data_IF_073765965894
#
_entry.id   IF_073765965894
#
_cell.length_a   1.000
_cell.length_b   1.000
_cell.length_c   1.000
_cell.angle_alpha   90.00
_cell.angle_beta   90.00
_cell.angle_gamma   90.00
#
_symmetry.space_group_name_H-M   'P 1'
#
loop_
_entity.id
_entity.type
_entity.pdbx_description
1 polymer ?
#
# COMPACT_ATOMS: atom_id res chain seq x y z
N UNK A 1 39.34 9.97 51.44
CA UNK A 1 38.53 8.37 51.29
C UNK A 1 37.20 8.77 51.18
N UNK A 2 37.18 9.28 49.88
CA UNK A 2 36.78 8.16 48.62
C UNK A 2 35.20 7.42 49.09
N UNK A 3 34.23 7.74 48.07
CA UNK A 3 34.45 7.89 47.01
C UNK A 3 32.56 8.47 46.51
N UNK A 4 32.66 9.57 45.25
CA UNK A 4 31.72 9.05 44.32
C UNK A 4 30.56 8.17 44.15
N UNK A 5 29.52 8.63 44.79
CA UNK A 5 28.24 7.43 44.11
C UNK A 5 27.35 8.33 43.07
N UNK A 6 28.66 8.06 41.63
CA UNK A 6 27.73 8.84 40.19
C UNK A 6 26.78 8.28 40.34
N UNK A 7 25.19 9.26 39.91
CA UNK A 7 24.53 9.00 39.20
C UNK A 7 24.57 7.93 37.72
N UNK A 8 23.83 6.85 37.98
CA UNK A 8 23.44 6.65 36.25
C UNK A 8 21.56 6.46 36.47
N UNK A 9 21.59 7.01 35.54
CA UNK A 9 19.69 7.56 35.33
C UNK A 9 19.83 6.55 33.81
N UNK A 10 19.61 5.35 34.00
CA UNK A 10 19.22 4.51 32.57
C UNK A 10 18.34 5.55 31.88
N UNK A 11 18.79 6.34 30.99
CA UNK A 11 17.73 6.51 30.17
C UNK A 11 17.73 5.67 28.48
N UNK A 12 16.89 4.48 28.63
CA UNK A 12 16.57 3.78 27.98
C UNK A 12 15.86 4.40 26.76
N UNK A 13 16.68 4.67 25.53
CA UNK A 13 16.25 5.61 24.53
C UNK A 13 15.97 3.96 23.52
N UNK A 14 14.25 3.84 23.38
CA UNK A 14 13.58 2.90 23.10
C UNK A 14 13.87 3.55 21.17
N UNK A 15 14.97 3.03 20.79
CA UNK A 15 14.92 3.01 19.25
C UNK A 15 13.82 2.36 18.40
N UNK A 16 13.03 3.19 17.67
CA UNK A 16 12.20 3.43 17.40
C UNK A 16 12.81 2.65 15.71
N UNK A 17 13.20 1.45 14.99
CA UNK A 17 14.01 1.37 13.97
C UNK A 17 12.46 1.70 12.93
N UNK A 18 13.02 2.93 12.84
CA UNK A 18 11.87 3.26 11.43
C UNK A 18 12.00 2.79 10.02
N UNK A 19 11.66 1.47 9.91
CA UNK A 19 11.91 0.55 9.02
C UNK A 19 11.24 1.05 7.42
N UNK A 20 12.05 2.11 6.53
CA UNK A 20 11.67 2.71 5.36
C UNK A 20 10.62 1.69 4.47
N UNK A 21 9.44 2.21 4.38
CA UNK A 21 8.36 1.61 3.78
C UNK A 21 8.55 1.63 2.27
N UNK A 22 7.99 0.47 1.76
CA UNK A 22 8.26 1.02 0.28
C UNK A 22 7.14 1.41 -0.98
N UNK A 23 6.26 2.09 0.40
CA UNK A 23 5.04 2.30 -0.29
C UNK A 23 4.94 3.86 0.27
N UNK A 24 4.21 5.26 -0.52
CA UNK A 24 3.87 6.08 -0.48
C UNK A 24 2.83 6.40 -0.07
N UNK A 25 2.08 7.07 1.14
CA UNK A 25 0.89 7.78 0.85
C UNK A 25 0.65 8.94 -0.30
N UNK A 26 -0.13 8.50 -1.04
CA UNK A 26 -0.57 9.85 -1.77
C UNK A 26 -1.62 10.59 -1.62
N UNK A 27 -2.29 10.92 -0.26
CA UNK A 27 -3.26 11.62 -0.03
C UNK A 27 -4.88 10.48 0.50
N UNK A 28 -4.21 9.72 1.40
CA UNK A 28 -5.08 9.33 2.18
C UNK A 28 -5.68 9.69 3.48
N UNK A 29 -7.22 9.83 3.89
CA UNK A 29 -7.78 9.88 4.54
C UNK A 29 -7.51 8.89 6.57
N UNK A 30 -7.18 7.34 5.65
CA UNK A 30 -7.34 6.43 6.65
C UNK A 30 -5.69 6.22 6.97
N UNK A 31 -5.27 5.83 8.30
CA UNK A 31 -3.94 5.76 8.72
C UNK A 31 -3.72 4.11 7.97
N UNK A 32 -2.62 4.09 6.81
CA UNK A 32 -2.28 2.99 6.38
C UNK A 32 -0.92 2.62 6.99
N UNK A 33 -1.22 0.65 7.38
CA UNK A 33 -0.40 0.15 8.71
C UNK A 33 0.31 -0.77 7.59
N UNK A 34 -0.10 -1.17 6.50
CA UNK A 34 0.96 -2.05 5.65
C UNK A 34 0.30 -1.89 4.38
N UNK A 35 1.55 -2.54 3.14
CA UNK A 35 1.30 -2.88 1.88
C UNK A 35 2.45 -3.69 1.98
N UNK A 36 1.38 -5.23 1.28
CA UNK A 36 2.16 -6.46 0.92
C UNK A 36 1.40 -6.66 -0.77
N UNK A 37 2.58 -6.98 -1.69
CA UNK A 37 2.63 -7.97 -2.72
C UNK A 37 3.47 -8.78 -2.91
N UNK A 38 2.69 -10.02 -3.52
CA UNK A 38 3.21 -10.44 -3.65
C UNK A 38 4.87 -10.73 -4.66
N UNK A 39 5.64 -11.39 -4.18
CA UNK A 39 6.84 -11.49 -4.64
C UNK A 39 7.66 -10.13 -4.98
N UNK A 40 7.48 -9.13 -3.70
CA UNK A 40 7.75 -8.09 -3.60
C UNK A 40 8.25 -7.37 -2.36
N UNK A 41 9.40 -8.52 -1.43
CA UNK A 41 9.17 -7.91 0.13
C UNK A 41 10.06 -6.16 0.65
N UNK A 42 9.74 -5.86 1.43
CA UNK A 42 10.19 -4.66 2.00
C UNK A 42 11.02 -4.27 1.54
N UNK A 43 12.09 -5.40 1.60
CA UNK A 43 14.19 -4.92 1.14
C UNK A 43 13.88 -4.80 -0.18
N UNK A 44 13.07 -4.57 -1.12
CA UNK A 44 12.66 -4.37 -2.44
C UNK A 44 12.27 -2.79 -2.73
N UNK A 45 13.21 -1.62 -3.15
CA UNK A 45 13.19 -0.76 -3.38
C UNK A 45 12.03 -0.30 -4.75
N UNK A 46 11.58 -1.60 -5.53
CA UNK A 46 11.78 -1.39 -6.69
C UNK A 46 10.62 -2.50 -6.88
N UNK A 47 9.50 -2.84 -7.03
CA UNK A 47 8.58 -4.61 -7.29
C UNK A 47 8.80 -4.23 -8.79
N UNK A 48 8.94 -6.03 -8.81
CA UNK A 48 8.77 -6.65 -9.72
C UNK A 48 7.89 -7.04 -10.18
N UNK A 49 6.77 -6.04 -11.52
CA UNK A 49 5.58 -7.02 -12.21
C UNK A 49 5.64 -7.52 -13.33
N UNK A 50 5.90 -9.31 -12.74
CA UNK A 50 6.06 -10.31 -13.94
C UNK A 50 4.64 -10.28 -15.12
N UNK A 51 4.72 -10.31 -15.89
CA UNK A 51 4.25 -11.06 -16.95
C UNK A 51 2.74 -11.94 -16.75
N UNK A 52 1.83 -12.12 -17.33
CA UNK A 52 1.18 -13.09 -17.45
C UNK A 52 1.11 -13.85 -15.74
N UNK A 53 1.06 -12.80 -14.67
CA UNK A 53 0.99 -13.39 -13.05
C UNK A 53 0.06 -12.51 -12.49
N UNK A 54 -0.48 -12.65 -11.71
CA UNK A 54 -1.51 -12.06 -10.90
C UNK A 54 -1.79 -12.26 -9.53
N UNK A 55 -0.13 -11.11 -8.95
CA UNK A 55 0.16 -11.21 -7.76
C UNK A 55 -0.97 -10.44 -6.57
N UNK A 56 -0.80 -11.33 -5.61
CA UNK A 56 -2.11 -10.59 -4.69
C UNK A 56 -1.34 -9.77 -3.95
N UNK A 57 -1.99 -8.69 -3.65
CA UNK A 57 -1.83 -7.20 -3.45
C UNK A 57 -2.76 -7.28 -1.89
N UNK A 58 -2.32 -7.07 -0.50
CA UNK A 58 -3.00 -6.50 0.49
C UNK A 58 -2.73 -5.49 1.26
N UNK A 59 -3.98 -4.68 1.52
CA UNK A 59 -3.38 -3.26 2.18
C UNK A 59 -3.93 -3.62 3.75
N UNK A 60 -3.32 -3.35 4.75
CA UNK A 60 -4.13 -3.15 6.07
C UNK A 60 -4.46 -1.47 6.39
N UNK A 61 -5.53 -0.83 6.99
CA UNK A 61 -5.39 0.36 6.99
C UNK A 61 -6.14 0.77 7.99
N UNK A 62 -6.64 1.77 9.14
CA UNK A 62 -7.31 2.51 10.31
C UNK A 62 -8.17 3.35 9.50
N UNK A 63 -9.31 3.32 9.20
CA UNK A 63 -10.51 4.18 8.56
C UNK A 63 -10.41 5.37 9.73
N UNK A 64 -10.32 6.23 9.15
CA UNK A 64 -10.62 7.43 10.01
C UNK A 64 -12.25 8.22 9.82
N UNK A 65 -13.25 7.96 8.83
CA UNK A 65 -13.97 8.39 8.32
C UNK A 65 -15.51 6.78 8.49
N UNK A 66 -15.88 7.49 7.95
CA UNK A 66 -17.53 6.20 7.65
C UNK A 66 -17.55 6.45 5.90
N UNK A 67 -18.03 5.54 5.55
CA UNK A 67 -18.19 4.54 4.64
C UNK A 67 -19.53 3.79 3.69
N UNK A 68 -20.37 4.02 3.15
CA UNK A 68 -21.49 2.62 2.94
C UNK A 68 -20.69 1.82 1.72
N UNK A 69 -20.23 2.69 0.99
CA UNK A 69 -18.93 1.67 -0.09
C UNK A 69 -17.75 2.06 -0.45
N UNK A 70 -17.06 1.31 -0.54
CA UNK A 70 -15.56 1.31 -0.89
C UNK A 70 -15.16 0.86 -2.45
N UNK A 71 -14.63 1.78 -3.35
CA UNK A 71 -14.34 1.64 -4.56
C UNK A 71 -12.95 1.59 -4.69
N UNK A 72 -12.21 0.40 -5.36
CA UNK A 72 -10.66 -0.21 -5.93
C UNK A 72 -10.27 0.62 -7.65
N UNK A 73 -9.35 1.37 -6.92
CA UNK A 73 -8.78 1.72 -8.54
C UNK A 73 -7.69 1.79 -8.45
N UNK A 74 -7.09 1.13 -9.47
CA UNK A 74 -5.58 0.49 -9.58
C UNK A 74 -5.39 1.15 -11.12
N UNK A 75 -4.36 2.13 -11.18
CA UNK A 75 -3.25 3.08 -11.93
C UNK A 75 -1.99 2.73 -11.78
N UNK A 76 -1.15 2.57 -13.39
CA UNK A 76 0.05 2.69 -13.66
C UNK A 76 0.32 4.35 -14.14
N UNK A 77 1.39 4.55 -13.52
CA UNK A 77 1.94 5.90 -13.77
C UNK A 77 3.14 6.07 -14.65
N UNK A 78 3.33 6.42 -15.96
CA UNK A 78 4.67 6.19 -16.78
C UNK A 78 4.93 7.46 -16.90
N UNK A 79 6.05 7.49 -16.85
CA UNK A 79 7.18 8.83 -17.46
C UNK A 79 6.84 10.12 -16.66
N UNK A 80 5.96 9.56 -15.25
CA UNK A 80 5.41 10.64 -14.07
C UNK A 80 4.00 11.26 -14.56
N UNK A 81 3.84 11.24 -16.20
CA UNK A 81 2.21 11.81 -16.33
C UNK A 81 1.19 11.16 -16.62
N UNK A 82 1.93 9.94 -17.73
CA UNK A 82 1.13 9.40 -18.18
C UNK A 82 0.36 8.27 -17.76
N UNK A 83 -1.08 8.30 -17.34
CA UNK A 83 -1.57 7.64 -16.19
C UNK A 83 -2.67 6.30 -17.10
N UNK A 84 -2.66 4.87 -16.62
CA UNK A 84 -3.01 4.10 -17.51
C UNK A 84 -4.11 3.88 -16.64
N UNK A 85 -5.27 2.80 -16.57
CA UNK A 85 -5.89 1.85 -15.59
C UNK A 85 -5.60 0.64 -15.71
N UNK A 86 -5.04 -0.18 -14.73
CA UNK A 86 -4.33 -1.29 -14.92
C UNK A 86 -6.05 -2.16 -13.90
N UNK A 87 -5.66 -3.16 -14.36
CA UNK A 87 -7.00 -4.47 -13.88
C UNK A 87 -6.56 -5.22 -12.53
N UNK A 88 -8.01 -5.43 -11.59
CA UNK A 88 -7.47 -6.00 -10.71
C UNK A 88 -9.06 -6.94 -10.38
N UNK A 89 -8.99 -7.99 -9.96
CA UNK A 89 -9.57 -9.11 -9.72
C UNK A 89 -11.18 -8.90 -8.81
N UNK A 90 -10.58 -7.55 -7.55
CA UNK A 90 -11.91 -7.36 -7.04
C UNK A 90 -12.01 -5.50 -6.66
N UNK A 91 -13.00 -5.57 -7.45
CA UNK A 91 -12.66 -3.77 -7.82
C UNK A 91 -14.06 -2.60 -6.74
N UNK A 92 -14.72 -3.85 -6.20
CA UNK A 92 -15.76 -3.33 -5.01
C UNK A 92 -14.95 -3.75 -3.77
N UNK A 93 -14.39 -2.72 -2.87
CA UNK A 93 -13.64 -2.95 -2.02
C UNK A 93 -14.18 -3.30 -0.56
N UNK A 94 -15.48 -3.93 -0.59
CA UNK A 94 -16.76 -4.41 -0.16
C UNK A 94 -16.47 -5.71 0.09
N UNK A 95 -16.16 -6.31 -0.65
CA UNK A 95 -15.59 -7.55 -1.39
C UNK A 95 -14.80 -8.10 -1.44
N UNK A 96 -13.64 -7.51 -1.16
CA UNK A 96 -12.35 -7.36 -1.47
C UNK A 96 -11.79 -7.29 0.31
N UNK A 97 -12.06 -7.98 1.13
CA UNK A 97 -12.40 -8.21 2.74
C UNK A 97 -12.54 -7.21 3.60
N UNK A 98 -12.88 -6.11 2.86
CA UNK A 98 -13.47 -4.71 3.38
C UNK A 98 -14.58 -4.74 4.34
N UNK A 99 -15.52 -5.22 5.57
CA UNK A 99 -16.85 -4.89 5.83
C UNK A 99 -17.38 -4.08 6.13
N UNK A 100 -18.25 -4.00 4.94
CA UNK A 100 -19.06 -2.65 4.92
C UNK A 100 -20.67 -2.79 5.71
N UNK A 101 -20.70 -1.23 6.31
CA UNK A 101 -20.43 -0.22 6.52
C UNK A 101 -19.03 0.31 6.86
N UNK A 102 -18.25 0.81 6.16
CA UNK A 102 -17.39 1.00 6.94
C UNK A 102 -17.00 1.83 8.13
N UNK A 103 -16.59 1.85 9.07
CA UNK A 103 -16.76 2.43 10.48
C UNK A 103 -15.51 3.66 10.84
N UNK A 104 -15.75 4.24 11.41
CA UNK A 104 -14.66 5.37 12.08
C UNK A 104 -13.79 4.72 13.24
N UNK A 105 -12.41 4.44 13.21
CA UNK A 105 -11.44 4.27 14.45
C UNK A 105 -11.25 2.39 14.13
N UNK A 106 -11.73 1.88 13.32
CA UNK A 106 -12.05 0.46 12.83
C UNK A 106 -10.75 0.00 11.97
N UNK A 107 -10.02 -0.72 11.84
CA UNK A 107 -9.12 -1.75 10.77
C UNK A 107 -9.19 -2.75 9.97
N UNK A 108 -9.44 -2.51 8.61
CA UNK A 108 -9.59 -3.49 7.90
C UNK A 108 -8.48 -3.63 7.36
N UNK A 109 -8.73 -4.73 6.63
CA UNK A 109 -7.45 -5.14 4.82
C UNK A 109 -8.70 -5.31 3.92
N UNK A 110 -7.82 -4.75 2.80
CA UNK A 110 -8.01 -4.57 1.65
C UNK A 110 -7.36 -6.09 0.82
N UNK A 111 -7.88 -7.01 -0.13
CA UNK A 111 -6.96 -7.76 -0.57
C UNK A 111 -7.71 -8.20 -2.24
N UNK A 112 -6.70 -7.99 -3.02
CA UNK A 112 -7.11 -7.83 -4.53
C UNK A 112 -5.66 -8.63 -4.89
N UNK A 113 -6.36 -9.18 -6.88
CA UNK A 113 -5.25 -9.27 -7.20
C UNK A 113 -5.18 -8.48 -8.39
N UNK A 114 -3.47 -8.08 -9.02
CA UNK A 114 -3.37 -6.72 -9.75
C UNK A 114 -2.92 -8.18 -11.20
N UNK A 115 -3.50 -7.80 -12.29
CA UNK A 115 -3.87 -8.58 -13.65
C UNK A 115 -2.63 -7.49 -14.61
N UNK A 116 -1.65 -8.60 -14.43
CA UNK A 116 0.08 -8.15 -15.22
C UNK A 116 0.13 -8.65 -16.59
N UNK A 117 -1.28 -8.00 -17.62
CA UNK A 117 -1.23 -8.50 -19.16
C UNK A 117 0.31 -8.48 -19.65
N UNK A 118 0.53 -10.14 -20.36
CA UNK A 118 1.68 -10.16 -21.52
C UNK A 118 1.83 -8.41 -22.32
N UNK A 119 0.85 -8.25 -22.42
CA UNK A 119 0.80 -6.63 -23.19
C UNK A 119 1.13 -6.05 -22.81
N UNK A 120 1.51 -5.70 -21.42
CA UNK A 120 2.23 -3.89 -20.63
C UNK A 120 3.32 -4.34 -21.12
N UNK A 121 3.80 -2.86 -21.40
CA UNK A 121 5.45 -3.10 -22.07
C UNK A 121 6.34 -3.05 -20.81
N UNK A 122 7.31 -3.47 -21.14
CA UNK A 122 8.41 -3.98 -20.30
C UNK A 122 9.34 -2.25 -19.24
N UNK A 123 8.21 -1.80 -18.87
CA UNK A 123 8.96 -0.07 -18.72
C UNK A 123 8.93 -0.26 -17.25
N UNK A 124 9.67 0.88 -16.37
CA UNK A 124 9.69 1.55 -15.20
C UNK A 124 8.00 2.23 -15.20
N UNK A 125 7.37 1.99 -14.18
CA UNK A 125 5.92 2.92 -13.66
C UNK A 125 6.23 2.82 -12.08
N UNK A 126 5.27 3.51 -11.52
CA UNK A 126 4.79 3.98 -10.18
C UNK A 126 3.42 3.07 -10.15
N UNK A 127 3.15 2.43 -9.40
CA UNK A 127 1.50 1.65 -9.49
C UNK A 127 1.32 2.34 -7.95
N UNK A 128 -0.14 2.48 -8.38
CA UNK A 128 -0.91 3.50 -7.49
C UNK A 128 -2.53 2.54 -7.08
N UNK A 129 -2.77 2.32 -6.03
CA UNK A 129 -3.66 1.58 -5.46
C UNK A 129 -4.54 2.85 -4.68
N UNK A 130 -5.88 3.54 -5.29
CA UNK A 130 -7.24 3.78 -4.15
C UNK A 130 -8.38 3.53 -4.20
N UNK A 131 -8.75 3.52 -2.44
CA UNK A 131 -9.88 3.40 -2.06
C UNK A 131 -10.32 4.22 -1.83
N UNK A 132 -11.43 4.42 -2.59
CA UNK A 132 -12.52 5.41 -2.57
C UNK A 132 -13.39 5.60 -1.32
N UNK A 133 -14.31 5.90 -1.19
CA UNK A 133 -15.50 6.26 -0.63
C UNK A 133 -16.50 6.36 -1.08
N UNK A 134 -17.68 6.89 -0.77
CA UNK A 134 -18.69 7.20 -1.28
C UNK A 134 -18.92 8.73 -2.04
N UNK A 135 -17.64 9.45 -1.45
CA UNK A 135 -17.88 10.79 -1.67
C UNK A 135 -16.54 10.88 -2.96
N UNK A 136 -16.12 9.84 -3.36
CA UNK A 136 -14.79 9.65 -4.64
C UNK A 136 -13.29 9.99 -3.53
N UNK A 137 -13.72 10.92 -2.43
CA UNK A 137 -12.57 10.80 -1.86
C UNK A 137 -11.56 9.73 -1.43
N UNK A 138 -10.00 10.22 -1.20
CA UNK A 138 -9.52 8.51 -1.18
C UNK A 138 -9.11 8.41 0.50
N UNK A 139 -10.22 7.03 1.02
CA UNK A 139 -9.99 6.60 2.49
C UNK A 139 -8.38 6.18 2.20
N UNK A 140 -8.28 5.05 1.34
CA UNK A 140 -6.40 5.09 0.88
C UNK A 140 -6.22 5.21 -0.25
N UNK A 141 -4.80 6.07 -0.55
CA UNK A 141 -3.91 6.06 -1.92
C UNK A 141 -2.22 5.85 -1.32
N UNK A 142 -2.00 4.57 -1.98
CA UNK A 142 -0.46 4.70 -2.02
C UNK A 142 -0.12 4.34 -3.96
N UNK A 143 1.21 4.69 -3.56
CA UNK A 143 2.07 4.72 -4.76
C UNK A 143 3.14 4.20 -4.25
N UNK A 144 3.68 2.79 -5.39
CA UNK A 144 5.02 1.78 -5.14
C UNK A 144 5.96 2.04 -6.76
N UNK A 145 6.81 2.09 -6.55
CA UNK A 145 8.00 2.24 -7.58
C UNK A 145 7.93 0.41 -8.25
N UNK A 146 7.41 0.69 -9.63
CA UNK A 146 7.30 -0.70 -10.14
C UNK A 146 8.48 -1.41 -11.25
N UNK A 147 8.48 -2.24 -11.82
CA UNK A 147 9.42 -2.31 -13.26
C UNK A 147 8.10 -3.93 -13.77
N UNK A 148 7.68 -3.40 -14.81
CA UNK A 148 7.25 -4.59 -15.41
C UNK A 148 8.51 -5.90 -16.59
N UNK A 149 8.00 -6.64 -16.12
CA UNK A 149 8.99 -8.03 -16.91
C UNK A 149 8.93 -8.54 -17.37
N UNK A 150 9.47 -9.77 -18.44
CA UNK A 150 9.11 -10.69 -18.98
C UNK A 150 8.40 -11.62 -18.37
N UNK A 151 7.50 -12.57 -18.82
CA UNK A 151 7.31 -14.14 -18.02
C UNK A 151 8.36 -14.43 -18.45
N UNK A 152 9.11 -15.72 -17.25
CA UNK A 152 10.06 -16.13 -17.26
C UNK A 152 9.76 -17.59 -18.03
#
# INVERSE_FOLDING_TARGET
MDRLCTLFVLLTTAAHVCTPTKFRNCGSTADVNSVNISNCPDSMNVCPLIRDTDPNITIAFTSNSESKNVYAIARGILFNFNVVKLLISEPDGCKGGIVCPVQKRTSYAYITQLEVKNSYPRVPLTFRLSLKDDNWTNLVCVTIPCKVKGAS
#
